data_IF_442107103548
#
_entry.id   IF_442107103548
#
_cell.length_a   1.000
_cell.length_b   1.000
_cell.length_c   1.000
_cell.angle_alpha   90.00
_cell.angle_beta   90.00
_cell.angle_gamma   90.00
#
_symmetry.space_group_name_H-M   'P 1'
#
loop_
_entity.id
_entity.type
_entity.pdbx_description
1 polymer ?
#
# COMPACT_ATOMS: atom_id res chain seq x y z
N UNK A 1 4.26 11.64 -4.13
CA UNK A 1 3.35 11.30 -3.53
C UNK A 1 2.28 12.23 -3.91
N UNK A 2 0.64 11.77 -3.67
CA UNK A 2 -0.66 13.20 -3.69
C UNK A 2 -0.46 13.79 -2.70
N UNK A 3 0.82 14.43 -1.56
CA UNK A 3 0.58 15.72 -1.02
C UNK A 3 -0.26 16.48 -1.74
N UNK A 4 -0.94 17.18 -0.65
CA UNK A 4 -1.79 18.52 -1.29
C UNK A 4 -1.62 19.70 -1.69
N UNK A 5 -0.40 19.82 -1.36
CA UNK A 5 1.08 21.43 -1.99
C UNK A 5 1.26 20.77 -3.15
N UNK A 6 1.56 19.33 -3.46
CA UNK A 6 2.21 18.69 -4.73
C UNK A 6 1.30 18.51 -5.85
N UNK A 7 -0.47 18.71 -5.64
CA UNK A 7 -0.91 18.28 -6.54
C UNK A 7 -1.46 19.21 -7.54
N UNK A 8 -1.83 20.16 -7.29
CA UNK A 8 -1.27 21.20 -8.56
C UNK A 8 -0.35 21.14 -9.32
N UNK A 9 0.70 20.69 -9.34
CA UNK A 9 2.07 20.16 -10.28
C UNK A 9 2.00 18.55 -10.88
N UNK A 10 1.15 17.98 -10.13
CA UNK A 10 0.95 16.73 -10.42
C UNK A 10 0.73 16.09 -12.05
N UNK A 11 -0.23 16.96 -12.70
CA UNK A 11 -0.21 16.66 -14.38
C UNK A 11 0.88 17.33 -15.02
N UNK A 12 1.67 18.46 -14.67
CA UNK A 12 2.89 18.83 -15.01
C UNK A 12 3.86 17.43 -15.10
N UNK A 13 4.18 17.49 -14.35
CA UNK A 13 4.72 16.24 -13.95
C UNK A 13 5.01 15.02 -14.36
N UNK A 14 3.61 14.42 -14.73
CA UNK A 14 3.51 13.32 -15.28
C UNK A 14 3.29 13.57 -17.03
N UNK A 15 2.75 14.83 -17.51
CA UNK A 15 3.09 15.34 -18.81
C UNK A 15 4.85 15.04 -19.30
N UNK A 16 5.19 15.43 -18.53
CA UNK A 16 6.80 15.27 -17.99
C UNK A 16 7.96 14.04 -18.26
N UNK A 17 6.91 13.10 -17.47
CA UNK A 17 7.61 11.99 -17.52
C UNK A 17 7.60 10.97 -18.54
N UNK A 18 5.85 11.49 -18.91
CA UNK A 18 5.51 10.68 -20.63
C UNK A 18 5.64 10.93 -21.45
N UNK A 19 6.27 12.21 -21.93
CA UNK A 19 7.03 12.92 -22.94
C UNK A 19 8.58 12.38 -22.98
N UNK A 20 9.00 11.79 -22.04
CA UNK A 20 10.25 11.16 -22.10
C UNK A 20 10.52 9.92 -22.13
N UNK A 21 9.24 9.22 -22.07
CA UNK A 21 9.21 7.98 -22.15
C UNK A 21 8.99 6.62 -21.02
N UNK A 22 8.72 7.47 -19.96
CA UNK A 22 8.53 6.81 -18.89
C UNK A 22 6.89 6.98 -18.10
N UNK A 23 6.87 5.65 -17.30
CA UNK A 23 5.60 5.23 -17.17
C UNK A 23 5.51 6.81 -15.40
N UNK A 24 4.47 6.98 -15.31
CA UNK A 24 3.98 7.77 -14.48
C UNK A 24 2.97 6.83 -13.39
N UNK A 25 3.32 7.07 -12.09
CA UNK A 25 2.25 6.44 -11.27
C UNK A 25 2.22 7.17 -9.88
N UNK A 26 1.90 7.65 -9.03
CA UNK A 26 1.21 8.33 -8.00
C UNK A 26 0.94 7.25 -6.69
N UNK A 27 1.48 7.37 -5.50
CA UNK A 27 1.14 6.75 -4.37
C UNK A 27 0.29 7.84 -3.73
N UNK A 28 -1.10 7.73 -3.26
CA UNK A 28 -2.12 8.30 -2.02
C UNK A 28 -1.39 8.82 -1.34
N UNK A 29 -1.30 10.10 -0.66
CA UNK A 29 -0.88 10.53 0.68
C UNK A 29 -1.98 9.91 1.46
N UNK A 30 -1.18 9.54 2.48
CA UNK A 30 -1.87 8.96 3.92
C UNK A 30 -1.50 9.36 5.05
N UNK A 31 -2.38 10.25 5.38
CA UNK A 31 -1.74 11.08 6.81
C UNK A 31 -2.66 12.31 7.37
N UNK A 32 -2.14 13.14 8.02
CA UNK A 32 -2.70 14.68 8.47
C UNK A 32 -1.92 15.96 7.96
N UNK A 33 -2.80 16.44 6.88
CA UNK A 33 -2.08 18.23 7.07
C UNK A 33 -3.10 19.48 7.15
N UNK A 34 -2.77 19.73 7.47
CA UNK A 34 -3.66 21.24 8.12
C UNK A 34 -4.52 20.68 8.84
N UNK A 35 -4.58 20.18 9.75
CA UNK A 35 -5.82 19.51 10.51
C UNK A 35 -6.75 18.31 9.75
N UNK A 36 -6.32 18.22 8.30
CA UNK A 36 -7.33 17.98 7.92
C UNK A 36 -6.69 16.03 7.26
N UNK A 37 -7.29 15.13 7.62
CA UNK A 37 -7.03 13.66 7.59
C UNK A 37 -7.18 13.03 5.88
N UNK A 38 -5.86 12.61 5.17
CA UNK A 38 -5.97 12.33 3.74
C UNK A 38 -6.23 10.94 3.91
N UNK A 39 -6.82 9.72 3.02
CA UNK A 39 -7.24 10.65 1.84
C UNK A 39 -8.75 10.66 1.79
N UNK A 40 -9.69 10.89 2.99
CA UNK A 40 -10.76 11.11 3.00
C UNK A 40 -10.80 13.19 3.06
N UNK A 41 -10.14 13.11 3.49
CA UNK A 41 -9.98 14.99 3.01
C UNK A 41 -9.82 15.33 1.72
N UNK A 42 -9.93 14.64 0.54
CA UNK A 42 -9.53 15.04 -0.93
C UNK A 42 -10.66 15.81 -1.86
N UNK A 43 -10.63 16.66 -1.94
CA UNK A 43 -12.17 17.27 -2.82
C UNK A 43 -12.12 16.32 -3.41
N UNK A 44 -13.36 16.48 -4.23
CA UNK A 44 -13.61 15.98 -5.73
C UNK A 44 -12.94 16.22 -6.61
N UNK A 45 -12.18 17.81 -7.17
CA UNK A 45 -11.56 17.99 -7.81
C UNK A 45 -9.98 17.43 -7.77
N UNK A 46 -9.67 17.11 -6.49
CA UNK A 46 -8.09 16.98 -6.31
C UNK A 46 -8.42 15.04 -6.38
N UNK A 47 -9.50 14.10 -5.94
CA UNK A 47 -9.54 13.26 -6.33
C UNK A 47 -9.19 12.65 -8.05
N UNK A 48 -10.05 13.27 -8.92
CA UNK A 48 -10.06 13.02 -10.08
C UNK A 48 -8.86 13.70 -10.79
N UNK A 49 -7.89 14.37 -10.06
CA UNK A 49 -6.51 14.58 -10.44
C UNK A 49 -5.49 13.56 -10.27
N UNK A 50 -5.82 12.81 -9.20
CA UNK A 50 -5.40 11.72 -8.58
C UNK A 50 -5.55 10.20 -9.19
N UNK A 51 -6.85 10.04 -9.25
CA UNK A 51 -7.62 9.06 -10.23
C UNK A 51 -6.41 8.68 -11.44
N UNK A 52 -6.77 9.88 -12.13
CA UNK A 52 -5.55 9.10 -13.38
C UNK A 52 -4.19 8.99 -13.37
N UNK A 53 -3.71 8.47 -12.14
CA UNK A 53 -1.95 8.97 -11.65
C UNK A 53 -1.89 7.84 -10.65
N UNK A 54 -2.85 7.19 -10.02
CA UNK A 54 -3.03 6.07 -9.26
C UNK A 54 -2.80 4.69 -10.31
N UNK A 55 -1.84 3.87 -10.10
CA UNK A 55 -1.04 2.67 -10.17
C UNK A 55 -0.36 2.04 -11.00
N UNK A 56 0.16 0.88 -11.41
CA UNK A 56 0.63 0.24 -12.38
C UNK A 56 -0.02 -0.61 -13.20
N UNK A 57 0.39 -2.21 -13.35
CA UNK A 57 -0.64 -2.00 -14.55
C UNK A 57 -1.61 -2.63 -14.91
N UNK A 58 -2.32 -2.26 -15.69
CA UNK A 58 -3.99 -1.79 -16.13
C UNK A 58 -4.91 -2.58 -15.36
N UNK A 59 -4.82 -3.98 -15.19
CA UNK A 59 -5.52 -4.77 -14.52
C UNK A 59 -5.67 -4.42 -13.35
N UNK A 60 -4.89 -3.89 -12.57
CA UNK A 60 -4.88 -3.91 -11.04
C UNK A 60 -5.15 -2.55 -10.46
N UNK A 61 -5.34 -1.16 -11.44
CA UNK A 61 -5.74 0.19 -11.31
C UNK A 61 -6.80 0.19 -10.24
N UNK A 62 -8.35 -1.06 -10.86
CA UNK A 62 -9.45 -0.66 -10.20
C UNK A 62 -9.60 -0.76 -8.78
N UNK A 63 -8.83 -1.74 -8.32
CA UNK A 63 -8.58 -2.65 -6.89
C UNK A 63 -7.44 -1.59 -6.19
N UNK A 64 -6.58 -1.10 -6.85
CA UNK A 64 -5.48 -0.16 -6.48
C UNK A 64 -6.19 1.41 -6.03
N UNK A 65 -6.85 1.37 -6.61
CA UNK A 65 -7.71 2.63 -6.28
C UNK A 65 -8.72 3.00 -5.41
N UNK A 66 -9.42 1.88 -5.40
CA UNK A 66 -10.65 1.71 -4.24
C UNK A 66 -9.55 1.31 -2.63
N UNK A 67 -8.86 1.02 -2.94
CA UNK A 67 -7.97 0.53 -1.25
C UNK A 67 -7.43 1.85 -1.26
N UNK A 68 -6.80 2.66 -2.02
CA UNK A 68 -5.84 4.03 -1.74
C UNK A 68 -6.81 5.11 -1.46
N UNK A 69 -8.03 5.04 -2.08
CA UNK A 69 -8.71 6.41 -2.13
C UNK A 69 -9.54 6.53 -1.31
N UNK A 70 -10.46 5.32 -1.21
CA UNK A 70 -11.72 5.04 -0.44
C UNK A 70 -11.38 4.72 0.74
N UNK A 71 -10.15 5.04 1.18
CA UNK A 71 -9.66 4.44 2.68
C UNK A 71 -10.66 2.84 3.38
N UNK A 72 -10.52 2.08 2.76
CA UNK A 72 -11.32 0.91 2.65
C UNK A 72 -10.73 0.17 3.97
N UNK A 73 -10.98 -0.16 4.96
CA UNK A 73 -10.75 -0.63 6.48
C UNK A 73 -10.18 -1.78 5.71
N UNK A 74 -8.91 -2.00 6.86
CA UNK A 74 -8.46 -3.27 6.45
C UNK A 74 -8.70 -4.19 7.38
N UNK A 75 -9.18 -3.19 8.77
CA UNK A 75 -9.12 -4.59 9.82
C UNK A 75 -10.22 -5.64 10.37
N UNK A 76 -9.19 -6.76 10.75
CA UNK A 76 -9.74 -7.97 11.00
C UNK A 76 -9.57 -8.91 9.94
N UNK A 77 -9.62 -8.54 8.12
CA UNK A 77 -9.41 -9.16 7.16
C UNK A 77 -8.29 -9.95 6.96
N UNK A 78 -9.08 -10.81 6.43
CA UNK A 78 -7.24 -11.84 5.99
C UNK A 78 -6.48 -11.81 5.58
N UNK A 79 -5.42 -11.27 5.86
CA UNK A 79 -3.95 -10.52 5.37
C UNK A 79 -2.88 -12.14 5.04
N UNK A 80 -2.15 -12.28 4.35
CA UNK A 80 -1.32 -13.28 3.98
C UNK A 80 0.45 -12.67 3.76
N UNK A 81 0.42 -11.51 4.36
CA UNK A 81 1.72 -10.77 4.99
C UNK A 81 1.82 -11.54 6.19
N UNK A 82 3.28 -11.42 6.00
CA UNK A 82 4.14 -12.80 7.01
C UNK A 82 3.46 -14.21 6.80
N UNK A 83 2.95 -14.67 5.64
CA UNK A 83 2.90 -16.03 5.42
C UNK A 83 3.34 -15.84 4.52
N UNK A 84 2.91 -15.29 3.06
CA UNK A 84 3.85 -15.50 1.40
C UNK A 84 4.53 -14.68 1.24
N UNK A 85 5.17 -13.67 2.14
CA UNK A 85 6.33 -12.99 1.78
C UNK A 85 6.38 -11.99 3.53
N UNK A 86 7.30 -11.69 3.76
CA UNK A 86 7.48 -10.83 4.95
C UNK A 86 8.34 -9.54 4.97
N UNK A 87 8.69 -8.80 5.39
CA UNK A 87 9.66 -7.08 5.40
C UNK A 87 11.08 -7.34 6.37
N UNK A 88 11.98 -8.13 6.02
CA UNK A 88 13.17 -8.06 6.61
C UNK A 88 13.64 -6.71 6.98
N UNK A 89 14.67 -6.17 8.02
CA UNK A 89 15.43 -5.17 8.16
C UNK A 89 16.72 -5.69 8.53
N UNK A 90 17.76 -5.09 8.27
CA UNK A 90 18.96 -5.11 8.15
C UNK A 90 20.05 -5.95 9.50
N UNK A 91 19.13 -5.44 10.48
CA UNK A 91 19.58 -6.95 11.54
C UNK A 91 18.75 -7.91 12.07
N UNK A 92 18.26 -8.23 11.16
CA UNK A 92 17.26 -9.41 10.37
C UNK A 92 16.04 -9.74 11.26
N UNK A 93 15.43 -8.98 11.87
CA UNK A 93 14.19 -8.76 12.23
C UNK A 93 13.05 -8.81 11.30
N UNK A 94 12.42 -9.64 11.20
CA UNK A 94 11.18 -9.84 10.19
C UNK A 94 9.96 -9.65 10.57
N UNK A 95 9.24 -8.53 10.03
CA UNK A 95 7.76 -7.88 10.28
C UNK A 95 6.89 -8.77 9.20
N UNK A 96 5.42 -8.64 9.52
CA UNK A 96 4.61 -9.38 8.62
C UNK A 96 4.42 -8.51 6.93
N UNK A 97 4.60 -7.39 7.35
CA UNK A 97 4.34 -6.26 6.50
C UNK A 97 5.41 -5.04 5.96
N UNK A 98 5.18 -3.98 5.46
CA UNK A 98 6.36 -2.81 5.92
C UNK A 98 5.46 -1.80 6.72
N UNK A 99 4.14 -2.00 6.98
CA UNK A 99 3.85 -1.25 8.03
C UNK A 99 3.70 -1.94 9.59
N UNK A 100 3.68 -3.29 9.90
CA UNK A 100 4.32 -3.76 11.15
C UNK A 100 5.64 -2.98 11.46
N UNK A 101 6.79 -2.50 10.69
CA UNK A 101 7.59 -2.72 11.27
C UNK A 101 8.12 -0.81 12.20
N UNK A 102 7.10 0.04 11.84
CA UNK A 102 6.43 1.28 12.28
C UNK A 102 5.55 1.20 13.73
N UNK A 103 5.28 0.00 14.07
CA UNK A 103 4.36 -0.26 15.01
C UNK A 103 4.04 -1.77 15.80
N UNK A 104 4.15 -2.62 15.56
CA UNK A 104 4.24 -3.89 16.08
C UNK A 104 5.45 -4.56 16.41
N UNK A 105 5.66 -5.48 17.19
CA UNK A 105 6.64 -6.35 17.24
C UNK A 105 6.86 -7.24 15.87
N UNK A 106 8.33 -7.84 16.16
CA UNK A 106 8.94 -8.21 14.81
C UNK A 106 8.19 -9.47 15.05
N UNK A 107 7.88 -10.49 13.83
CA UNK A 107 7.87 -11.99 14.06
C UNK A 107 8.70 -12.79 14.77
N UNK A 108 10.16 -12.25 14.15
CA UNK A 108 11.10 -13.12 14.62
C UNK A 108 12.57 -12.37 14.08
N UNK A 109 13.66 -13.45 14.43
CA UNK A 109 14.74 -12.62 13.51
C UNK A 109 14.75 -13.68 12.76
N UNK A 110 15.68 -13.12 11.59
CA UNK A 110 16.20 -14.24 9.97
C UNK A 110 16.97 -15.57 10.18
N UNK A 111 17.78 -15.09 11.30
CA UNK A 111 18.98 -15.57 12.01
C UNK A 111 18.34 -16.80 13.02
N UNK A 112 17.25 -16.85 13.53
CA UNK A 112 17.03 -17.46 14.15
C UNK A 112 16.83 -19.19 13.65
N UNK A 113 17.43 -19.87 14.24
CA UNK A 113 17.23 -21.55 13.57
C UNK A 113 15.54 -21.87 13.92
N UNK A 114 14.50 -21.93 14.18
CA UNK A 114 13.04 -21.73 14.65
C UNK A 114 12.68 -20.50 13.93
N UNK A 115 13.15 -19.83 13.40
CA UNK A 115 12.31 -18.62 12.66
C UNK A 115 11.23 -19.48 11.38
N UNK A 116 10.19 -19.07 11.98
CA UNK A 116 9.18 -19.49 10.77
C UNK A 116 8.08 -18.32 10.70
N UNK A 117 7.67 -18.04 9.19
CA UNK A 117 6.81 -17.51 8.81
C UNK A 117 5.20 -18.34 8.93
N UNK A 118 4.00 -17.09 9.09
CA UNK A 118 2.77 -17.81 9.69
C UNK A 118 2.23 -19.55 9.15
N UNK A 119 1.72 -19.96 8.92
CA UNK A 119 1.38 -21.14 8.45
C UNK A 119 -0.34 -20.60 7.38
N UNK A 120 -0.87 -19.75 8.18
CA UNK A 120 -1.97 -19.09 7.38
C UNK A 120 -2.22 -17.94 7.19
N UNK A 121 -3.00 -17.45 6.76
CA UNK A 121 -3.41 -15.59 7.01
C UNK A 121 -4.23 -15.39 7.81
N UNK A 122 -3.55 -13.90 8.62
CA UNK A 122 -3.68 -13.38 9.75
C UNK A 122 -4.58 -12.63 9.55
N UNK A 123 -5.36 -12.02 11.00
CA UNK A 123 -6.36 -11.07 10.64
C UNK A 123 -5.44 -9.36 10.79
N UNK A 124 -5.71 -8.98 9.94
CA UNK A 124 -5.04 -7.29 9.62
C UNK A 124 -5.46 -6.57 11.26
N UNK A 125 -4.29 -5.53 11.44
CA UNK A 125 -4.73 -4.76 13.01
C UNK A 125 -4.82 -3.66 12.68
N UNK A 126 -4.53 -3.23 11.23
CA UNK A 126 -4.27 -1.47 11.26
C UNK A 126 -5.83 -1.47 10.21
N UNK A 127 -6.42 0.02 10.54
CA UNK A 127 -7.35 0.51 9.74
C UNK A 127 -7.28 0.26 7.86
N UNK A 128 -5.61 0.72 8.25
CA UNK A 128 -5.44 1.32 6.75
C UNK A 128 -4.17 0.70 6.52
N UNK A 129 -3.56 0.35 5.07
CA UNK A 129 -2.87 -0.20 4.79
C UNK A 129 -2.11 0.79 4.15
N UNK A 130 -1.15 1.50 4.40
CA UNK A 130 -0.28 2.62 3.97
C UNK A 130 0.75 2.10 2.65
N UNK A 131 1.23 1.01 3.09
CA UNK A 131 2.28 0.30 2.45
C UNK A 131 1.94 -0.17 0.55
N UNK A 132 0.77 -0.33 0.77
CA UNK A 132 0.17 -0.96 -0.49
C UNK A 132 -0.13 -2.71 -0.65
N UNK A 133 0.11 -2.81 0.41
CA UNK A 133 0.40 -4.39 0.55
C UNK A 133 -1.19 -5.13 0.97
N UNK A 134 -1.89 -4.59 0.12
CA UNK A 134 -3.78 -4.72 0.38
C UNK A 134 -3.96 -5.82 -0.64
N UNK A 135 -2.95 -5.78 -1.50
CA UNK A 135 -2.83 -6.75 -2.71
C UNK A 135 -2.83 -8.21 -1.81
N UNK A 136 -1.97 -8.18 -0.67
CA UNK A 136 -2.10 -10.09 -0.01
C UNK A 136 -3.20 -9.84 0.71
N UNK A 137 -4.11 -9.63 0.82
CA UNK A 137 -5.82 -9.71 1.34
C UNK A 137 -6.66 -10.72 0.38
N UNK A 138 -6.78 -11.77 1.33
CA UNK A 138 -7.25 -12.80 0.70
C UNK A 138 -8.36 -12.28 -0.39
N UNK A 139 -9.50 -11.10 -0.29
CA UNK A 139 -10.18 -11.05 -1.54
C UNK A 139 -9.20 -9.67 -2.56
N UNK A 140 -8.59 -9.74 -2.15
CA UNK A 140 -7.62 -9.28 -3.90
C UNK A 140 -6.47 -10.19 -3.92
N UNK A 141 -6.14 -10.82 -3.66
CA UNK A 141 -4.78 -11.88 -3.72
C UNK A 141 -5.41 -12.65 -5.13
N UNK A 142 -4.68 -11.97 -6.53
CA UNK A 142 -4.72 -13.29 -7.23
C UNK A 142 -4.64 -14.16 -7.29
N UNK A 143 -5.11 -15.81 -7.21
CA UNK A 143 -4.80 -16.92 -6.97
C UNK A 143 -3.23 -16.94 -7.79
N UNK A 144 -2.24 -17.94 -7.07
CA UNK A 144 -1.48 -18.03 -7.87
C UNK A 144 -1.92 -19.65 -8.48
N UNK A 145 -1.42 -18.98 -10.15
CA UNK A 145 -0.92 -19.77 -11.06
C UNK A 145 0.29 -21.00 -10.79
N UNK A 146 -0.50 -21.99 -10.26
CA UNK A 146 0.14 -23.29 -9.78
C UNK A 146 1.01 -23.03 -11.60
N UNK A 147 2.36 -23.04 -11.13
CA UNK A 147 3.24 -23.92 -12.35
C UNK A 147 3.60 -25.15 -11.75
#
# INVERSE_FOLDING_TARGET
MTWPPFLTRLAQLRDAFQEAGFPFSTMVFQGEHNGRRYPDAYTPEERRLIEGAIGGAPERQEAERDYRLDARSTRGKLCHAGRVYANVKADGRVFRCGQDAFGLKALGNLFDEDFRLHDAARPCPYERCSCLEFKYLDELRTPEITR
#
